data_IF_879853986595
#
_entry.id   IF_879853986595
#
_cell.length_a   1.000
_cell.length_b   1.000
_cell.length_c   1.000
_cell.angle_alpha   90.00
_cell.angle_beta   90.00
_cell.angle_gamma   90.00
#
_symmetry.space_group_name_H-M   'P 1'
#
loop_
_entity.id
_entity.type
_entity.pdbx_description
1 polymer ?
#
# COMPACT_ATOMS: atom_id res chain seq x y z
N UNK A 1 -10.41 -0.71 1.76
CA UNK A 1 -9.92 0.25 3.25
C UNK A 1 -9.61 1.08 3.80
N UNK A 2 -9.62 2.02 3.07
CA UNK A 2 -9.91 3.37 3.43
C UNK A 2 -10.83 3.96 3.39
N UNK A 3 -11.49 3.59 1.79
CA UNK A 3 -13.08 4.45 1.52
C UNK A 3 -14.22 3.13 1.97
N UNK A 4 -13.68 2.40 2.56
CA UNK A 4 -14.91 1.32 3.66
C UNK A 4 -15.71 1.87 4.49
N UNK A 5 -16.98 1.47 4.99
CA UNK A 5 -17.66 1.84 5.78
C UNK A 5 -17.36 1.01 7.39
N UNK A 6 -16.19 0.75 7.50
CA UNK A 6 -15.41 0.33 8.96
C UNK A 6 -15.42 1.38 9.67
N UNK A 7 -15.42 1.01 11.00
CA UNK A 7 -14.79 2.12 12.06
C UNK A 7 -13.51 2.12 11.99
N UNK A 8 -13.12 3.46 12.26
CA UNK A 8 -11.25 4.04 12.26
C UNK A 8 -10.26 2.96 12.36
N UNK A 9 -10.51 2.62 13.90
CA UNK A 9 -9.83 1.83 14.57
C UNK A 9 -9.66 0.19 13.86
N UNK A 10 -10.66 -0.15 13.13
CA UNK A 10 -10.40 -1.14 12.65
C UNK A 10 -9.84 -1.67 11.24
N UNK A 11 -10.22 -0.26 10.17
CA UNK A 11 -9.30 0.27 8.89
C UNK A 11 -7.81 0.54 9.47
N UNK A 12 -7.23 1.19 10.69
CA UNK A 12 -5.92 1.28 11.15
C UNK A 12 -5.63 0.05 11.27
N UNK A 13 -5.98 -1.06 11.85
CA UNK A 13 -5.53 -2.17 11.80
C UNK A 13 -5.34 -3.03 10.68
N UNK A 14 -6.29 -2.95 9.74
CA UNK A 14 -6.37 -4.00 8.72
C UNK A 14 -5.12 -2.97 7.98
N UNK A 15 -4.88 -1.96 7.79
CA UNK A 15 -3.35 -1.38 6.90
C UNK A 15 -1.79 -1.37 7.52
N UNK A 16 -2.22 -1.82 8.79
CA UNK A 16 -1.04 -2.36 9.61
C UNK A 16 -0.93 -3.95 9.30
N UNK A 17 -1.86 -4.60 9.29
CA UNK A 17 -1.89 -6.47 8.00
C UNK A 17 -1.55 -6.23 7.12
N UNK A 18 -1.96 -4.97 6.49
CA UNK A 18 -1.46 -5.57 5.33
C UNK A 18 -0.08 -4.89 4.74
N UNK A 19 0.44 -4.28 5.74
CA UNK A 19 1.77 -3.68 5.77
C UNK A 19 2.46 -4.77 6.07
N UNK A 20 2.21 -5.58 7.04
CA UNK A 20 2.80 -6.65 7.14
C UNK A 20 2.89 -8.13 6.37
N UNK A 21 1.59 -7.93 5.63
CA UNK A 21 2.12 -8.69 4.42
C UNK A 21 2.71 -8.21 3.19
N UNK A 22 2.83 -6.84 2.97
CA UNK A 22 4.13 -6.22 2.04
C UNK A 22 5.19 -6.81 2.05
N UNK A 23 5.53 -6.76 4.07
CA UNK A 23 7.10 -6.67 4.15
C UNK A 23 7.45 -8.29 3.86
N UNK A 24 6.39 -9.49 3.68
CA UNK A 24 6.77 -10.71 3.57
C UNK A 24 7.31 -10.99 2.01
N UNK A 25 6.33 -10.19 1.47
CA UNK A 25 6.33 -10.37 -0.08
C UNK A 25 7.95 -9.58 -0.31
N UNK A 26 8.02 -8.56 0.24
CA UNK A 26 9.40 -8.00 0.20
C UNK A 26 10.90 -8.82 0.55
N UNK A 27 10.62 -9.56 1.76
CA UNK A 27 11.68 -10.37 2.24
C UNK A 27 11.33 -11.36 1.27
N UNK A 28 10.45 -12.17 0.23
CA UNK A 28 10.33 -13.38 -0.24
C UNK A 28 10.06 -14.50 0.82
N UNK A 29 9.13 -14.26 1.61
CA UNK A 29 8.87 -14.85 2.84
C UNK A 29 7.56 -16.01 2.53
N UNK A 30 7.01 -15.65 1.20
CA UNK A 30 5.82 -15.87 0.60
C UNK A 30 5.66 -17.00 -0.07
N UNK A 31 5.08 -18.82 0.29
CA UNK A 31 5.20 -19.80 -0.60
C UNK A 31 4.01 -19.71 -1.60
N UNK A 32 4.29 -20.54 -2.48
CA UNK A 32 2.99 -20.51 -3.40
C UNK A 32 2.28 -21.22 -3.02
N UNK A 33 1.88 -21.71 -2.18
CA UNK A 33 0.98 -22.61 -1.58
C UNK A 33 0.17 -21.98 -0.37
N UNK A 34 0.76 -20.53 0.31
CA UNK A 34 0.01 -19.98 0.82
C UNK A 34 -1.57 -19.08 0.71
N UNK A 35 -1.77 -19.37 2.01
CA UNK A 35 -3.67 -19.34 2.05
C UNK A 35 -3.65 -17.78 1.37
N UNK A 36 -2.80 -16.98 1.64
CA UNK A 36 -3.68 -15.32 1.30
C UNK A 36 -3.20 -15.42 -0.39
N UNK A 37 -3.99 -15.54 -1.31
CA UNK A 37 -4.10 -15.52 -2.70
C UNK A 37 -3.56 -14.14 -2.81
N UNK A 38 -3.90 -12.64 -2.38
CA UNK A 38 -3.09 -11.60 -2.61
C UNK A 38 -1.59 -11.61 -2.86
N UNK A 39 -1.20 -12.11 -1.59
CA UNK A 39 0.30 -12.42 -0.74
C UNK A 39 0.90 -13.09 -2.30
N UNK A 40 0.65 -14.27 -2.20
CA UNK A 40 0.89 -15.48 -3.61
C UNK A 40 0.93 -14.73 -4.72
N UNK A 41 -0.56 -13.83 -5.44
CA UNK A 41 -0.08 -13.37 -6.58
C UNK A 41 0.81 -11.80 -7.06
N UNK A 42 0.98 -11.32 -5.81
CA UNK A 42 1.77 -9.55 -6.09
C UNK A 42 3.21 -10.15 -5.57
N UNK A 43 4.00 -11.37 -5.05
CA UNK A 43 4.93 -12.22 -4.92
C UNK A 43 5.22 -12.62 -6.24
N UNK A 44 4.31 -13.36 -6.99
CA UNK A 44 4.60 -13.92 -8.28
C UNK A 44 4.79 -12.55 -9.25
N UNK A 45 3.88 -11.93 -9.55
CA UNK A 45 3.88 -10.43 -10.01
C UNK A 45 5.30 -9.58 -10.14
N UNK A 46 5.95 -9.76 -8.54
CA UNK A 46 6.97 -9.32 -8.20
C UNK A 46 8.44 -9.78 -8.93
N UNK A 47 8.43 -10.99 -8.89
CA UNK A 47 9.52 -11.80 -9.22
C UNK A 47 9.43 -11.34 -10.70
N UNK A 48 8.24 -11.46 -11.42
CA UNK A 48 8.37 -11.75 -13.01
C UNK A 48 8.52 -10.08 -13.42
N UNK A 49 8.51 -8.98 -13.05
CA UNK A 49 8.39 -7.60 -13.13
C UNK A 49 9.04 -6.65 -11.91
N UNK A 50 10.14 -5.97 -12.71
CA UNK A 50 10.63 -4.70 -11.65
C UNK A 50 9.39 -3.81 -11.17
N UNK A 51 8.73 -4.17 -10.25
CA UNK A 51 7.47 -3.63 -9.44
C UNK A 51 8.14 -2.91 -8.10
N UNK A 52 8.54 -1.85 -8.39
CA UNK A 52 8.63 -1.11 -7.46
C UNK A 52 8.28 -1.00 -5.44
N UNK A 53 8.19 -1.94 -5.20
CA UNK A 53 7.02 -2.88 -4.25
C UNK A 53 7.00 -1.54 -3.13
N UNK A 54 8.21 -0.50 -2.74
CA UNK A 54 7.89 0.66 -1.79
C UNK A 54 7.13 1.60 -2.20
N UNK A 55 6.66 1.28 -3.18
CA UNK A 55 5.34 2.53 -3.56
C UNK A 55 3.99 2.17 -2.96
N UNK A 56 3.87 0.71 -2.89
CA UNK A 56 2.44 0.39 -1.84
C UNK A 56 2.44 0.87 -0.37
N UNK A 57 4.03 0.62 0.15
CA UNK A 57 4.27 0.89 1.46
C UNK A 57 3.67 2.68 1.52
N UNK A 58 4.30 3.70 0.55
CA UNK A 58 3.77 5.27 0.61
C UNK A 58 2.18 5.13 -0.22
N UNK A 59 1.59 4.13 -0.84
CA UNK A 59 0.00 4.29 -0.41
C UNK A 59 -0.73 3.45 0.71
N UNK A 60 0.08 2.87 1.18
CA UNK A 60 -0.41 2.55 2.75
C UNK A 60 -0.20 3.97 3.65
N UNK A 61 0.79 4.48 3.73
CA UNK A 61 0.52 5.57 4.32
C UNK A 61 -0.10 6.90 3.68
N UNK A 62 -0.50 6.75 2.37
CA UNK A 62 -1.78 8.12 1.85
C UNK A 62 -3.14 7.31 2.31
N UNK A 63 -2.77 6.15 2.47
CA UNK A 63 -4.68 6.39 2.81
C UNK A 63 -4.76 6.25 5.25
N UNK A 64 -3.59 6.48 5.52
CA UNK A 64 -3.48 6.39 6.88
C UNK A 64 -3.46 7.88 7.04
N UNK A 65 -3.30 8.54 6.51
CA UNK A 65 -3.60 10.06 6.39
C UNK A 65 -4.68 10.54 6.07
N UNK A 66 -5.80 9.83 4.95
CA UNK A 66 -6.94 9.92 5.26
C UNK A 66 -8.00 9.21 6.59
N UNK A 67 -7.27 8.61 7.06
CA UNK A 67 -7.52 8.25 8.87
C UNK A 67 -7.41 9.40 9.66
N UNK A 68 -6.57 9.95 9.52
CA UNK A 68 -5.99 11.21 10.62
C UNK A 68 -7.04 12.30 10.11
N UNK A 69 -7.75 12.05 9.28
CA UNK A 69 -8.19 13.67 9.03
C UNK A 69 -7.55 14.72 9.25
N UNK A 70 -6.26 14.36 8.04
CA UNK A 70 -4.99 15.76 8.05
C UNK A 70 -5.48 16.55 7.02
N UNK A 71 -5.79 17.56 7.63
CA UNK A 71 -6.12 19.06 6.59
C UNK A 71 -4.63 19.36 5.93
N UNK A 72 -4.73 19.81 4.65
CA UNK A 72 -3.70 20.32 4.00
C UNK A 72 -3.40 21.72 3.77
N UNK A 73 -2.80 22.64 4.46
CA UNK A 73 -2.72 24.40 4.45
C UNK A 73 -1.71 24.46 3.33
N UNK A 74 -1.17 24.15 2.94
CA UNK A 74 -0.32 23.95 1.80
C UNK A 74 -0.47 23.77 0.66
N UNK A 75 -0.08 24.07 -0.40
CA UNK A 75 0.55 22.98 -1.69
C UNK A 75 1.56 21.96 -1.28
N UNK A 76 2.58 22.59 -0.77
CA UNK A 76 3.53 21.07 -0.39
C UNK A 76 2.84 20.29 0.05
N UNK A 77 1.93 20.17 1.27
CA UNK A 77 1.57 19.00 2.10
C UNK A 77 0.79 18.41 0.96
N UNK A 78 -0.57 19.08 0.51
CA UNK A 78 -1.58 18.63 -0.67
C UNK A 78 -0.53 17.60 -1.56
N UNK A 79 0.72 17.92 -1.95
CA UNK A 79 1.26 17.12 -3.10
C UNK A 79 1.98 16.47 -2.54
N UNK A 80 2.22 16.17 -1.45
CA UNK A 80 2.78 15.39 -0.62
C UNK A 80 1.79 13.79 -0.44
N UNK A 81 0.79 14.50 -0.15
CA UNK A 81 -0.80 13.59 -0.46
C UNK A 81 -0.72 12.78 -1.41
N UNK A 82 -0.98 13.38 -2.84
CA UNK A 82 -1.05 12.97 -4.07
C UNK A 82 0.40 12.36 -4.32
N UNK A 83 1.21 12.42 -3.96
CA UNK A 83 2.22 11.54 -3.99
C UNK A 83 2.07 10.17 -3.59
N UNK A 84 1.15 10.06 -2.25
CA UNK A 84 1.42 8.62 -1.33
C UNK A 84 -0.04 8.23 -2.23
N UNK A 85 -1.12 8.47 -2.68
CA UNK A 85 -2.15 8.14 -3.10
C UNK A 85 -2.52 7.75 -4.55
N UNK A 86 -1.40 9.07 -5.36
CA UNK A 86 -2.16 8.96 -6.85
C UNK A 86 -0.90 8.68 -7.89
N UNK A 87 1.07 9.19 -6.96
CA UNK A 87 1.90 9.11 -7.60
C UNK A 87 2.09 7.77 -7.40
N UNK A 88 2.35 7.40 -6.20
CA UNK A 88 2.58 5.41 -6.04
C UNK A 88 2.56 4.96 -6.75
N UNK A 89 0.66 5.05 -7.63
CA UNK A 89 -0.11 3.83 -8.12
C UNK A 89 0.77 4.36 -9.60
N UNK A 90 1.22 5.36 -10.15
CA UNK A 90 1.87 5.92 -11.60
C UNK A 90 3.41 5.21 -11.54
N UNK A 91 4.15 5.03 -10.51
CA UNK A 91 4.81 4.29 -10.45
C UNK A 91 5.45 2.63 -10.21
N UNK A 92 3.94 2.49 -9.78
CA UNK A 92 3.87 1.02 -9.89
C UNK A 92 3.72 0.65 -11.21
N UNK A 93 2.92 0.95 -11.98
CA UNK A 93 2.60 0.91 -13.06
C UNK A 93 3.66 0.85 -14.11
N UNK A 94 4.80 1.45 -14.04
CA UNK A 94 5.66 1.34 -14.67
C UNK A 94 6.32 0.39 -14.93
N UNK A 95 6.75 -0.26 -13.54
CA UNK A 95 7.22 -1.90 -13.43
C UNK A 95 6.65 -2.58 -13.99
N UNK A 96 5.11 -3.02 -15.02
CA UNK A 96 4.78 -3.99 -15.62
C UNK A 96 4.44 -3.63 -17.17
#
# INVERSE_FOLDING_TARGET
IGDGVLADDVKVTRLDETRAVLARIQDGAVEEDDTDPVAVALADAARRFPIPLGGLDELIDGVQMDLRGETYETWDDLKVYCRCVAGAIGRLSLGV
#
